data_IF_491053207802
#
_entry.id   IF_491053207802
#
_cell.length_a   1.000
_cell.length_b   1.000
_cell.length_c   1.000
_cell.angle_alpha   90.00
_cell.angle_beta   90.00
_cell.angle_gamma   90.00
#
_symmetry.space_group_name_H-M   'P 1'
#
loop_
_entity.id
_entity.type
_entity.pdbx_description
1 polymer ?
#
# COMPACT_ATOMS: atom_id res chain seq x y z
N UNK A 1 13.74 7.46 -4.42
CA UNK A 1 13.15 5.60 -4.85
C UNK A 1 13.82 5.37 -3.04
N UNK A 2 13.11 5.72 -1.82
CA UNK A 2 13.60 4.94 -0.18
C UNK A 2 13.39 3.61 -0.40
N UNK A 3 14.07 2.54 -0.06
CA UNK A 3 13.70 1.51 0.20
C UNK A 3 13.13 1.29 1.65
N UNK A 4 12.26 1.15 1.51
CA UNK A 4 11.70 0.64 3.05
C UNK A 4 12.11 -0.76 3.41
N UNK A 5 12.76 -0.55 4.12
CA UNK A 5 13.26 -2.19 4.93
C UNK A 5 11.74 -2.46 5.66
N UNK A 6 10.88 -3.31 5.05
CA UNK A 6 9.47 -3.85 5.86
C UNK A 6 10.11 -4.90 6.33
N UNK A 7 10.22 -5.15 7.83
CA UNK A 7 10.21 -5.94 8.94
C UNK A 7 8.72 -6.67 8.34
N UNK A 8 8.58 -7.82 7.77
CA UNK A 8 7.54 -8.17 7.23
C UNK A 8 6.99 -9.11 8.30
N UNK A 9 7.34 -8.93 9.76
CA UNK A 9 6.90 -9.64 10.47
C UNK A 9 6.10 -9.02 11.70
N UNK A 10 5.76 -7.85 11.55
CA UNK A 10 5.38 -7.21 12.90
C UNK A 10 4.69 -5.47 12.95
N UNK A 11 4.51 -5.18 11.50
CA UNK A 11 3.54 -3.84 11.02
C UNK A 11 2.11 -3.95 10.15
N UNK A 12 0.67 -4.04 11.26
CA UNK A 12 -0.64 -3.96 10.18
C UNK A 12 -0.63 -2.73 10.02
N UNK A 13 -0.23 -2.10 10.30
CA UNK A 13 0.13 -0.24 9.54
C UNK A 13 1.09 0.19 9.06
N UNK A 14 1.06 0.74 7.75
CA UNK A 14 2.12 1.46 7.44
C UNK A 14 1.68 2.98 6.97
N UNK A 15 2.35 3.67 7.17
CA UNK A 15 2.48 5.40 6.80
C UNK A 15 3.58 5.60 6.09
N UNK A 16 3.25 6.97 5.03
CA UNK A 16 4.27 7.17 4.16
C UNK A 16 3.97 8.59 3.90
N UNK A 17 4.51 9.67 3.61
CA UNK A 17 4.09 10.91 2.99
C UNK A 17 4.02 10.73 1.63
N UNK A 18 3.12 10.85 0.50
CA UNK A 18 3.07 10.51 -0.63
C UNK A 18 3.90 11.83 -1.32
N UNK A 19 4.29 12.10 -2.80
CA UNK A 19 4.86 13.01 -3.37
C UNK A 19 4.14 14.02 -3.52
N UNK A 20 2.67 14.06 -3.19
CA UNK A 20 1.77 15.12 -3.27
C UNK A 20 1.48 15.76 -1.89
N UNK A 21 2.56 15.43 -1.00
CA UNK A 21 2.98 16.24 0.24
C UNK A 21 1.33 15.86 1.50
N UNK A 22 1.21 14.57 1.17
CA UNK A 22 -0.26 14.16 2.15
C UNK A 22 0.70 13.13 2.31
N UNK A 23 0.04 12.58 3.57
CA UNK A 23 0.30 11.57 4.45
C UNK A 23 -0.80 10.07 4.03
N UNK A 24 -0.51 9.56 4.26
CA UNK A 24 -1.48 8.27 3.10
C UNK A 24 -0.97 6.80 4.55
N UNK A 25 -1.78 6.37 5.22
CA UNK A 25 -2.05 5.56 6.06
C UNK A 25 -2.80 4.27 5.60
N UNK A 26 -1.61 2.90 5.24
CA UNK A 26 -2.88 1.47 4.47
C UNK A 26 -2.65 0.62 5.61
N UNK A 27 -3.24 -0.12 5.47
CA UNK A 27 -3.75 -1.46 6.58
C UNK A 27 -3.95 -2.14 6.08
N UNK A 28 -3.08 -3.92 6.83
CA UNK A 28 -3.77 -4.94 6.39
C UNK A 28 -2.71 -5.94 7.26
N UNK A 29 -2.71 -7.15 6.40
CA UNK A 29 -1.67 -8.01 7.06
C UNK A 29 -1.62 -9.40 6.03
N UNK A 30 -0.89 -10.42 6.69
CA UNK A 30 -0.42 -11.14 5.36
C UNK A 30 -1.56 -12.21 4.76
N UNK A 31 -1.72 -12.44 3.39
CA UNK A 31 -2.78 -13.00 2.70
C UNK A 31 -2.09 -13.60 1.70
N UNK A 32 -1.65 -15.23 1.62
CA UNK A 32 -1.46 -15.93 1.16
C UNK A 32 0.28 -16.13 0.86
N UNK A 33 0.81 -15.79 1.95
CA UNK A 33 2.41 -15.58 1.68
C UNK A 33 3.13 -14.01 1.49
N UNK A 34 2.06 -13.35 1.50
CA UNK A 34 2.13 -11.97 0.81
C UNK A 34 1.81 -10.77 2.16
N UNK A 35 2.46 -10.13 2.54
CA UNK A 35 1.88 -8.94 3.19
C UNK A 35 0.81 -7.56 2.10
N UNK A 36 -0.65 -7.74 2.48
CA UNK A 36 -1.24 -6.83 1.45
C UNK A 36 -1.48 -5.87 2.43
N UNK A 37 -1.82 -4.61 2.22
CA UNK A 37 -2.16 -3.29 2.77
C UNK A 37 -2.69 -2.27 2.09
N UNK A 38 -3.89 -1.78 2.35
CA UNK A 38 -4.71 -0.86 1.66
C UNK A 38 -5.19 0.54 2.34
N UNK A 39 -5.61 1.24 1.68
CA UNK A 39 -6.16 2.28 2.67
C UNK A 39 -6.69 3.28 1.11
N UNK A 40 -7.16 5.08 2.08
CA UNK A 40 -7.73 5.89 0.50
C UNK A 40 -6.91 6.72 0.71
N UNK A 41 -5.66 7.10 -0.54
CA UNK A 41 -5.39 8.57 -0.92
C UNK A 41 -6.53 9.45 -1.12
N UNK A 42 -6.71 9.88 -0.23
CA UNK A 42 -8.25 10.81 -0.26
C UNK A 42 -7.28 12.02 -0.96
N UNK A 43 -7.88 13.30 -1.10
CA UNK A 43 -8.02 14.81 -0.86
C UNK A 43 -8.82 15.68 0.07
N UNK A 44 -8.83 16.64 0.47
CA UNK A 44 -9.86 17.25 1.62
C UNK A 44 -11.06 17.24 1.38
N UNK A 45 -11.32 17.18 -0.11
CA UNK A 45 -12.93 17.24 -0.70
C UNK A 45 -13.55 15.76 -0.86
N UNK A 46 -12.97 14.45 -1.03
CA UNK A 46 -13.53 13.08 -0.83
C UNK A 46 -13.28 12.55 -1.90
N UNK A 47 -12.80 13.49 -2.79
CA UNK A 47 -12.35 12.24 -4.34
C UNK A 47 -11.32 11.84 -4.11
N UNK A 48 -11.10 10.47 -3.44
CA UNK A 48 -9.77 9.47 -3.30
C UNK A 48 -10.09 8.93 -4.48
N UNK A 49 -8.56 7.89 -4.62
CA UNK A 49 -8.43 6.93 -4.87
C UNK A 49 -8.22 5.67 -3.75
N UNK A 50 -8.62 4.56 -4.05
CA UNK A 50 -8.26 3.90 -3.28
C UNK A 50 -6.44 3.40 -3.47
N UNK A 51 -5.69 2.45 -2.86
CA UNK A 51 -4.37 2.10 -3.02
C UNK A 51 -4.07 0.68 -2.07
N UNK A 52 -3.41 -0.33 -3.28
CA UNK A 52 -3.03 -1.22 -2.33
C UNK A 52 -1.80 -1.83 -2.90
N UNK A 53 -0.77 -1.95 -1.87
CA UNK A 53 0.44 -2.70 -1.84
C UNK A 53 0.14 -3.84 -1.60
N UNK A 54 1.11 -4.71 -2.31
CA UNK A 54 1.53 -5.96 -2.45
C UNK A 54 2.96 -6.13 -1.97
N UNK A 55 3.09 -7.21 -0.79
CA UNK A 55 4.93 -7.14 -0.68
C UNK A 55 4.82 -8.27 -0.91
N UNK A 56 5.57 -9.19 -1.36
CA UNK A 56 6.17 -10.84 -1.66
C UNK A 56 7.57 -10.90 -1.60
N UNK A 57 7.85 -11.60 -0.58
CA UNK A 57 8.86 -12.32 -0.57
C UNK A 57 9.65 -12.31 -1.82
N UNK A 58 10.99 -12.24 -1.91
CA UNK A 58 11.99 -12.48 -2.74
C UNK A 58 13.55 -12.60 -2.00
N UNK A 59 14.28 -13.52 -3.09
CA UNK A 59 15.55 -13.72 -2.46
C UNK A 59 16.50 -12.43 -1.82
N UNK A 60 16.73 -12.70 -0.57
CA UNK A 60 17.25 -11.38 -0.21
C UNK A 60 16.63 -10.06 0.47
N UNK A 61 15.41 -10.32 0.21
CA UNK A 61 14.41 -8.95 0.35
C UNK A 61 13.03 -9.21 0.02
N UNK A 62 12.33 -8.19 -0.63
CA UNK A 62 10.71 -7.64 -1.61
C UNK A 62 10.34 -7.24 -1.97
N UNK A 63 9.52 -7.95 -3.14
CA UNK A 63 8.81 -7.12 -4.17
C UNK A 63 7.63 -6.62 -3.32
N UNK A 64 7.67 -5.06 -3.81
CA UNK A 64 6.12 -4.27 -3.88
C UNK A 64 5.95 -4.30 -5.06
N UNK A 65 4.51 -4.44 -5.38
CA UNK A 65 3.58 -4.09 -6.22
C UNK A 65 2.26 -3.22 -5.72
N UNK A 66 2.33 -2.14 -6.35
CA UNK A 66 1.02 -0.85 -6.11
C UNK A 66 0.03 -1.20 -7.06
N UNK A 67 -1.06 -0.88 -6.53
CA UNK A 67 -2.14 -1.21 -7.23
C UNK A 67 -3.05 0.43 -6.59
N UNK A 68 -3.96 0.72 -7.78
CA UNK A 68 -4.82 1.71 -7.35
C UNK A 68 -6.07 1.16 -7.98
N UNK A 69 -7.06 1.89 -7.59
CA UNK A 69 -8.84 1.98 -7.60
C UNK A 69 -9.74 3.11 -7.83
N UNK A 70 -10.10 3.46 -8.87
CA UNK A 70 -11.25 4.89 -8.69
C UNK A 70 -12.59 4.26 -8.99
N UNK A 71 -12.85 2.99 -8.42
CA UNK A 71 -14.15 2.44 -8.57
C UNK A 71 -14.85 2.08 -7.58
N UNK A 72 -13.94 2.35 -6.32
CA UNK A 72 -14.47 1.84 -5.05
C UNK A 72 -14.02 0.30 -4.97
N UNK A 73 -12.65 0.11 -5.66
CA UNK A 73 -12.36 -1.49 -5.87
C UNK A 73 -12.56 -2.29 -6.73
N UNK A 74 -13.49 -2.22 -7.59
CA UNK A 74 -13.89 -2.99 -8.23
C UNK A 74 -13.23 -3.22 -9.31
N UNK A 75 -12.13 -2.19 -9.82
CA UNK A 75 -10.67 -2.73 -10.63
C UNK A 75 -10.47 -1.97 -9.89
N UNK A 76 -8.57 -2.73 -10.30
CA UNK A 76 -7.58 -2.43 -9.72
C UNK A 76 -6.24 -2.42 -10.64
N UNK A 77 -5.90 -1.03 -11.20
CA UNK A 77 -4.73 -1.34 -12.12
C UNK A 77 -3.35 -0.82 -11.26
N UNK A 78 -2.15 -2.15 -11.45
CA UNK A 78 -0.61 -1.69 -11.60
C UNK A 78 -0.18 0.32 -11.36
#
# INVERSE_FOLDING_TARGET
MLAIRIAIYQLESLSWVTNGGRLLIIEGNMQDGAMVLAGMDGTTSGEGRLVRGIWKPVDGGVRETAFTSTDGGKTWKP
#
